data_IF_869537342776
#
_entry.id   IF_869537342776
#
_cell.length_a   1.000
_cell.length_b   1.000
_cell.length_c   1.000
_cell.angle_alpha   90.00
_cell.angle_beta   90.00
_cell.angle_gamma   90.00
#
_symmetry.space_group_name_H-M   'P 1'
#
loop_
_entity.id
_entity.type
_entity.pdbx_description
1 polymer ?
#
# COMPACT_ATOMS: atom_id res chain seq x y z
N UNK A 1 -33.26 9.38 -39.63
CA UNK A 1 -33.20 8.27 -38.65
C UNK A 1 -32.26 8.74 -37.70
N UNK A 2 -32.60 9.44 -36.84
CA UNK A 2 -31.26 10.31 -36.41
C UNK A 2 -31.13 9.04 -34.73
N UNK A 3 -29.87 8.89 -35.19
CA UNK A 3 -29.23 7.88 -34.15
C UNK A 3 -28.22 8.75 -32.77
N UNK A 4 -28.59 8.36 -31.84
CA UNK A 4 -28.63 8.96 -30.49
C UNK A 4 -27.61 8.72 -29.94
N UNK A 5 -26.20 9.37 -30.01
CA UNK A 5 -24.98 9.29 -29.24
C UNK A 5 -25.66 9.62 -28.06
N UNK A 6 -25.51 8.30 -26.88
CA UNK A 6 -25.89 8.66 -25.25
C UNK A 6 -24.25 9.35 -24.81
N UNK A 7 -24.36 10.23 -24.07
CA UNK A 7 -23.12 10.95 -23.41
C UNK A 7 -22.37 9.87 -22.38
N UNK A 8 -21.92 9.68 -22.58
CA UNK A 8 -20.75 9.02 -21.64
C UNK A 8 -20.40 10.36 -20.30
N UNK A 9 -21.27 9.72 -19.22
CA UNK A 9 -20.85 10.68 -18.47
C UNK A 9 -19.25 10.54 -17.72
N UNK A 10 -18.58 10.96 -18.48
CA UNK A 10 -16.89 10.89 -17.51
C UNK A 10 -17.02 11.53 -15.95
N UNK A 11 -16.51 10.54 -15.06
CA UNK A 11 -16.37 10.42 -13.99
C UNK A 11 -15.63 12.34 -13.60
N UNK A 12 -15.61 13.30 -13.04
CA UNK A 12 -15.08 14.64 -12.63
C UNK A 12 -14.47 14.53 -11.70
N UNK A 13 -14.06 13.07 -10.67
CA UNK A 13 -13.15 13.16 -9.76
C UNK A 13 -11.89 11.94 -10.30
N UNK A 14 -10.67 12.35 -9.55
CA UNK A 14 -9.55 12.25 -10.29
C UNK A 14 -10.03 10.65 -9.84
N UNK A 15 -8.99 9.77 -10.43
CA UNK A 15 -8.56 8.68 -9.95
C UNK A 15 -7.93 8.23 -9.05
N UNK A 16 -8.29 7.46 -7.82
CA UNK A 16 -7.25 7.33 -6.57
C UNK A 16 -6.10 6.74 -7.30
N UNK A 17 -4.57 7.36 -5.96
CA UNK A 17 -3.74 6.65 -6.97
C UNK A 17 -3.19 5.84 -5.99
N UNK A 18 -2.45 4.82 -6.37
CA UNK A 18 -1.49 3.73 -6.06
C UNK A 18 -0.35 3.57 -6.70
N UNK A 19 0.48 3.40 -5.51
CA UNK A 19 1.91 3.48 -5.35
C UNK A 19 2.29 2.06 -5.84
N UNK A 20 3.18 1.69 -6.53
CA UNK A 20 4.06 0.26 -7.55
C UNK A 20 5.18 0.59 -7.72
N UNK A 21 5.42 -0.59 -7.31
CA UNK A 21 6.92 -1.33 -7.83
C UNK A 21 7.12 -0.87 -9.04
N UNK A 22 7.95 0.13 -9.52
CA UNK A 22 8.23 0.07 -11.32
C UNK A 22 8.20 -0.75 -12.06
N UNK A 23 9.05 -1.70 -11.48
CA UNK A 23 9.40 -3.17 -12.32
C UNK A 23 8.16 -3.96 -12.56
N UNK A 24 6.87 -3.97 -11.58
CA UNK A 24 5.83 -4.93 -12.03
C UNK A 24 4.45 -3.60 -12.75
N UNK A 25 5.29 -2.55 -13.41
CA UNK A 25 4.71 -1.52 -14.58
C UNK A 25 5.18 -1.77 -15.67
N UNK A 26 6.48 -2.71 -15.92
CA UNK A 26 7.38 -2.73 -16.89
C UNK A 26 8.63 -1.96 -17.63
N UNK A 27 8.56 -0.83 -15.60
CA UNK A 27 10.01 -0.37 -16.13
C UNK A 27 11.29 -1.21 -15.86
N UNK A 28 11.95 -0.89 -16.84
CA UNK A 28 13.49 -1.66 -16.88
C UNK A 28 14.51 -1.40 -15.49
N UNK A 29 14.02 -1.14 -14.44
CA UNK A 29 14.68 -1.03 -12.81
C UNK A 29 15.03 -1.90 -12.19
N UNK A 30 15.04 -3.01 -12.81
CA UNK A 30 15.58 -4.30 -11.80
C UNK A 30 17.06 -4.07 -11.88
N UNK A 31 17.65 -5.11 -10.95
CA UNK A 31 19.33 -4.59 -10.51
C UNK A 31 20.25 -5.40 -11.75
N UNK A 32 19.25 -6.57 -12.92
CA UNK A 32 19.40 -6.90 -14.08
C UNK A 32 19.31 -5.73 -15.39
N UNK A 33 18.74 -4.98 -15.30
CA UNK A 33 18.58 -3.82 -16.66
C UNK A 33 16.93 -4.32 -17.27
N UNK A 34 16.04 -5.28 -16.32
CA UNK A 34 15.10 -6.08 -17.03
C UNK A 34 13.98 -5.40 -16.27
N UNK A 35 12.93 -6.03 -16.30
CA UNK A 35 11.53 -5.62 -15.58
C UNK A 35 10.78 -7.08 -15.08
N UNK A 36 9.54 -6.85 -14.59
CA UNK A 36 9.12 -7.86 -14.18
C UNK A 36 7.19 -7.85 -14.22
N UNK A 37 7.09 -6.91 -15.03
CA UNK A 37 5.51 -6.97 -15.73
C UNK A 37 4.87 -8.05 -14.83
N UNK A 38 3.71 -7.04 -14.85
CA UNK A 38 2.25 -7.92 -14.18
C UNK A 38 1.16 -7.38 -14.87
N UNK A 39 0.56 -7.75 -16.00
CA UNK A 39 0.05 -7.14 -16.77
C UNK A 39 -1.64 -7.40 -15.71
N UNK A 40 -2.03 -8.42 -14.68
CA UNK A 40 -2.98 -8.32 -13.86
C UNK A 40 -2.81 -7.02 -13.35
N UNK A 41 -2.16 -6.51 -12.81
CA UNK A 41 -1.78 -5.19 -12.36
C UNK A 41 -2.00 -3.95 -13.11
N UNK A 42 -1.05 -4.05 -14.11
CA UNK A 42 -1.30 -3.35 -15.49
C UNK A 42 -2.01 -2.85 -16.20
N UNK A 43 -2.82 -3.80 -16.42
CA UNK A 43 -4.51 -3.79 -17.01
C UNK A 43 -5.34 -3.76 -16.29
N UNK A 44 -5.67 -4.61 -15.51
CA UNK A 44 -6.36 -4.87 -14.50
C UNK A 44 -6.79 -3.56 -13.55
N UNK A 45 -5.90 -2.81 -13.52
CA UNK A 45 -6.13 -1.84 -12.08
C UNK A 45 -6.06 -0.33 -13.03
N UNK A 46 -5.67 0.11 -14.13
CA UNK A 46 -5.23 1.21 -14.51
C UNK A 46 -6.41 2.02 -15.28
N UNK A 47 -7.70 1.28 -15.50
CA UNK A 47 -9.27 1.66 -15.86
C UNK A 47 -10.39 2.41 -14.49
N UNK A 48 -9.26 2.03 -13.19
CA UNK A 48 -9.94 2.71 -12.13
C UNK A 48 -9.11 3.43 -11.08
N UNK A 49 -7.69 3.23 -11.33
CA UNK A 49 -6.72 3.27 -10.77
C UNK A 49 -5.88 4.52 -11.43
N UNK A 50 -5.13 5.11 -10.66
CA UNK A 50 -3.41 6.09 -11.33
C UNK A 50 -2.35 5.40 -10.76
N UNK A 51 -1.53 4.36 -11.58
CA UNK A 51 -0.60 3.68 -10.74
C UNK A 51 0.44 4.04 -11.30
N UNK A 52 1.09 4.69 -9.77
CA UNK A 52 1.91 5.52 -9.55
C UNK A 52 3.76 5.14 -9.71
N UNK A 53 4.54 4.73 -10.41
CA UNK A 53 5.98 3.69 -10.45
C UNK A 53 6.49 4.63 -9.33
N UNK A 54 7.26 3.45 -8.68
CA UNK A 54 8.37 3.58 -7.71
C UNK A 54 9.71 2.91 -7.51
N UNK A 55 10.84 2.93 -7.69
CA UNK A 55 11.50 1.98 -7.62
C UNK A 55 12.56 2.57 -6.58
N UNK A 56 12.26 1.79 -5.27
CA UNK A 56 13.54 2.68 -4.06
C UNK A 56 14.72 3.03 -4.21
N UNK A 57 15.32 1.60 -5.27
CA UNK A 57 16.93 1.65 -5.21
C UNK A 57 17.35 2.34 -6.35
N UNK A 58 16.49 2.50 -7.59
CA UNK A 58 16.84 3.43 -8.27
C UNK A 58 16.91 5.17 -7.86
N UNK A 59 15.37 5.72 -7.26
CA UNK A 59 15.68 6.99 -6.56
C UNK A 59 16.73 6.55 -5.22
N UNK A 60 16.96 6.06 -4.87
CA UNK A 60 18.42 6.23 -4.18
C UNK A 60 19.54 6.70 -4.81
N UNK A 61 19.86 6.10 -5.93
CA UNK A 61 20.81 6.22 -7.01
C UNK A 61 21.45 5.11 -7.23
N UNK A 62 21.07 4.07 -7.30
CA UNK A 62 22.35 3.09 -7.68
C UNK A 62 22.27 2.26 -8.99
N UNK A 63 21.63 3.03 -9.42
CA UNK A 63 21.46 2.51 -11.09
C UNK A 63 20.81 1.40 -11.78
N UNK A 64 21.18 1.05 -13.06
CA UNK A 64 20.72 0.09 -13.39
C UNK A 64 21.63 0.12 -14.98
N UNK A 65 21.95 -1.48 -15.01
CA UNK A 65 22.36 -2.05 -14.01
C UNK A 65 22.91 -1.78 -12.90
N UNK A 66 22.80 -2.65 -11.74
CA UNK A 66 23.65 -2.76 -10.55
C UNK A 66 23.64 -4.00 -9.66
N UNK A 67 24.90 -4.22 -9.01
CA UNK A 67 25.12 -5.23 -7.86
C UNK A 67 24.09 -5.71 -7.35
N UNK A 68 23.52 -6.49 -7.19
CA UNK A 68 22.30 -7.35 -6.37
C UNK A 68 22.52 -6.96 -4.63
N UNK A 69 21.78 -6.67 -3.95
CA UNK A 69 21.67 -6.37 -2.77
C UNK A 69 20.99 -6.77 -1.82
N UNK A 70 21.18 -7.69 -1.00
CA UNK A 70 20.48 -8.43 0.23
C UNK A 70 20.72 -7.71 1.87
N UNK A 71 19.38 -8.36 2.53
CA UNK A 71 19.07 -7.52 3.65
C UNK A 71 20.18 -8.49 4.78
N UNK A 72 21.13 -8.03 5.57
CA UNK A 72 21.65 -8.20 6.18
C UNK A 72 21.49 -7.92 7.90
N UNK A 73 21.34 -9.14 9.68
CA UNK A 73 21.01 -8.49 10.64
C UNK A 73 20.19 -9.11 11.53
N UNK A 74 20.12 -8.45 12.30
CA UNK A 74 19.16 -8.85 12.69
C UNK A 74 18.23 -8.02 13.63
N UNK A 75 16.91 -8.83 14.40
CA UNK A 75 15.35 -8.31 14.22
C UNK A 75 15.45 -6.67 15.32
N UNK A 76 15.34 -5.45 13.88
CA UNK A 76 15.35 -3.96 14.93
C UNK A 76 16.98 -3.31 14.17
N UNK A 77 18.05 -3.96 13.09
CA UNK A 77 18.98 -3.47 13.36
C UNK A 77 19.20 -4.00 11.76
N UNK A 78 18.60 -3.79 10.60
CA UNK A 78 18.69 -4.46 9.13
C UNK A 78 19.57 -3.40 8.08
N UNK A 79 20.48 -4.26 7.40
CA UNK A 79 21.55 -3.76 6.51
C UNK A 79 21.29 -3.93 4.90
N UNK A 80 21.14 -3.17 4.16
CA UNK A 80 20.98 -3.89 3.10
C UNK A 80 22.60 -3.48 2.41
N UNK A 81 23.08 -4.64 2.13
CA UNK A 81 24.60 -4.61 1.48
C UNK A 81 24.61 -5.39 0.37
N UNK A 82 25.89 -4.97 -0.23
CA UNK A 82 26.05 -5.74 -1.75
C UNK A 82 26.05 -7.67 -1.61
N UNK A 83 25.68 -8.19 -2.37
CA UNK A 83 25.64 -9.53 -2.58
C UNK A 83 27.09 -10.32 -2.06
N UNK A 84 28.11 -9.42 -3.85
CA UNK A 84 29.23 -10.03 -3.88
C UNK A 84 30.24 -9.08 -3.37
N UNK A 85 30.07 -7.93 -3.26
CA UNK A 85 30.62 -6.37 -1.96
C UNK A 85 30.05 -6.19 -0.98
N UNK A 86 30.44 -6.96 0.27
CA UNK A 86 29.50 -6.38 1.68
C UNK A 86 30.40 -4.72 2.05
N UNK A 87 31.12 -4.39 1.39
CA UNK A 87 31.12 -2.70 1.38
C UNK A 87 30.60 -1.62 0.77
N UNK A 88 29.75 -2.35 -0.35
CA UNK A 88 28.30 -2.12 -1.12
C UNK A 88 27.32 -1.65 0.17
N UNK A 89 27.32 -0.73 1.37
CA UNK A 89 26.28 -0.30 2.24
C UNK A 89 25.09 0.70 1.26
N UNK A 90 23.85 0.12 1.07
CA UNK A 90 23.37 0.72 0.91
C UNK A 90 22.05 1.86 1.02
N UNK A 91 22.08 0.71 2.81
CA UNK A 91 20.91 1.21 3.73
C UNK A 91 20.66 2.47 3.62
N UNK A 92 21.59 3.38 3.72
CA UNK A 92 21.00 5.15 4.55
C UNK A 92 20.87 5.83 3.03
N UNK A 93 21.05 5.40 1.87
CA UNK A 93 20.76 6.03 0.60
C UNK A 93 19.12 5.35 0.51
N UNK A 94 18.67 3.92 0.94
CA UNK A 94 17.12 3.34 0.25
C UNK A 94 16.56 4.36 1.65
N UNK A 95 16.85 4.80 3.02
CA UNK A 95 16.48 4.81 3.93
C UNK A 95 16.10 6.53 3.91
N UNK A 96 16.99 7.53 3.03
CA UNK A 96 16.83 8.46 2.95
C UNK A 96 15.84 8.96 1.47
N UNK A 97 15.89 8.46 0.47
CA UNK A 97 14.99 8.34 -0.62
C UNK A 97 13.60 8.11 -0.11
N UNK A 98 13.61 7.06 0.81
CA UNK A 98 12.31 6.45 1.46
C UNK A 98 11.49 7.69 2.13
N UNK A 99 12.59 8.11 3.14
CA UNK A 99 11.54 8.95 4.25
C UNK A 99 11.55 10.52 3.05
N UNK A 100 12.22 10.80 1.90
CA UNK A 100 11.76 12.07 1.51
C UNK A 100 10.28 11.58 0.11
N UNK A 101 10.63 10.56 -0.04
CA UNK A 101 9.32 10.13 -1.11
C UNK A 101 8.37 9.79 -0.13
N UNK A 102 8.19 9.23 1.30
CA UNK A 102 6.89 8.95 1.93
C UNK A 102 6.39 10.84 2.17
N UNK A 103 7.61 11.67 2.40
CA UNK A 103 6.86 13.42 2.93
C UNK A 103 6.15 13.87 1.38
N UNK A 104 6.33 13.15 0.26
CA UNK A 104 6.55 14.12 -0.81
C UNK A 104 5.08 13.31 -1.42
N UNK A 105 4.73 11.87 -1.12
CA UNK A 105 4.02 11.19 -1.95
C UNK A 105 2.28 11.28 -1.04
N UNK A 106 1.68 12.74 -1.52
CA UNK A 106 0.44 12.77 -1.15
C UNK A 106 -0.71 11.94 -1.90
N UNK A 107 -1.85 11.70 -1.23
CA UNK A 107 -3.17 11.55 -2.24
C UNK A 107 -2.74 9.95 -2.66
N UNK A 108 -1.66 9.16 -1.90
CA UNK A 108 -1.70 7.62 -2.58
C UNK A 108 -2.58 6.98 -1.55
N UNK A 109 -3.59 6.27 -2.25
CA UNK A 109 -4.37 5.22 -1.45
C UNK A 109 -4.23 4.07 -1.21
N UNK A 110 -2.77 3.70 -1.74
CA UNK A 110 -2.67 2.18 -1.31
C UNK A 110 -1.32 1.78 -2.05
N UNK A 111 -0.37 0.93 -2.03
CA UNK A 111 0.38 0.51 -2.61
C UNK A 111 0.45 -1.37 -3.08
N UNK A 112 1.26 -1.17 -4.26
CA UNK A 112 1.30 -2.85 -4.67
C UNK A 112 2.96 -3.03 -5.01
N UNK A 113 3.42 -3.65 -3.90
CA UNK A 113 5.25 -3.95 -3.62
C UNK A 113 5.51 -4.80 -4.81
N UNK A 114 6.86 -5.04 -5.32
CA UNK A 114 7.58 -6.78 -5.72
C UNK A 114 8.29 -7.36 -4.52
N UNK A 115 7.46 -8.78 -4.25
CA UNK A 115 7.87 -9.75 -3.22
C UNK A 115 9.32 -9.74 -3.09
N UNK A 116 9.76 -10.25 -1.82
CA UNK A 116 11.27 -10.61 -1.70
C UNK A 116 12.37 -9.84 -2.36
N UNK A 117 12.01 -8.23 -2.42
CA UNK A 117 13.12 -7.32 -2.44
C UNK A 117 13.73 -6.84 -1.24
N UNK A 118 15.36 -6.27 -1.62
CA UNK A 118 15.49 -6.34 -0.24
C UNK A 118 15.04 -4.29 -0.24
N UNK A 119 14.44 -3.59 -0.99
CA UNK A 119 13.57 -2.30 -0.77
C UNK A 119 12.04 -2.94 -0.79
N UNK A 120 11.62 -3.51 -1.51
CA UNK A 120 9.96 -3.35 -1.62
C UNK A 120 9.13 -4.68 -1.05
N UNK A 121 10.02 -6.01 -0.91
CA UNK A 121 9.68 -7.04 -0.36
C UNK A 121 8.52 -6.60 1.23
N UNK A 122 7.05 -6.87 1.02
CA UNK A 122 6.53 -6.65 1.99
C UNK A 122 6.54 -7.30 3.11
N UNK A 123 6.78 -8.65 3.25
CA UNK A 123 6.95 -9.39 4.54
C UNK A 123 7.79 -10.97 4.38
N UNK A 124 8.36 -11.36 3.22
CA UNK A 124 8.93 -12.85 2.97
C UNK A 124 10.60 -12.47 2.66
N UNK A 125 11.05 -11.23 3.05
CA UNK A 125 12.23 -10.71 2.22
C UNK A 125 13.47 -11.17 3.10
N UNK A 126 14.08 -12.61 2.57
CA UNK A 126 15.22 -13.04 3.39
C UNK A 126 16.32 -11.91 4.49
N UNK A 127 16.43 -12.19 5.45
CA UNK A 127 17.25 -11.56 5.91
C UNK A 127 18.39 -12.37 6.52
N UNK A 128 19.67 -11.96 5.70
CA UNK A 128 20.76 -13.11 6.64
C UNK A 128 21.50 -12.31 7.54
N UNK A 129 22.29 -13.69 8.19
CA UNK A 129 23.47 -13.43 9.40
C UNK A 129 24.20 -12.62 8.57
N UNK A 130 25.69 -12.68 9.69
CA UNK A 130 26.80 -12.77 8.97
C UNK A 130 27.86 -13.87 8.50
N UNK A 131 27.12 -14.70 8.78
CA UNK A 131 27.66 -16.42 8.26
C UNK A 131 26.79 -16.32 6.59
N UNK A 132 25.98 -15.66 6.56
CA UNK A 132 25.13 -15.60 5.21
C UNK A 132 24.14 -16.65 5.17
N UNK A 133 23.58 -17.54 6.61
CA UNK A 133 22.31 -18.11 6.53
C UNK A 133 21.14 -16.97 6.58
N UNK A 134 19.60 -17.88 6.48
CA UNK A 134 18.66 -16.77 6.52
C UNK A 134 18.45 -17.37 8.06
N UNK A 135 18.38 -15.81 8.61
CA UNK A 135 18.22 -16.06 9.96
C UNK A 135 16.71 -15.33 10.49
N UNK A 136 15.90 -14.31 9.66
CA UNK A 136 14.47 -14.04 9.22
C UNK A 136 13.75 -13.88 7.73
N UNK A 137 12.69 -13.39 8.17
CA UNK A 137 12.18 -12.86 6.87
C UNK A 137 11.32 -11.93 7.49
N UNK A 138 11.30 -10.87 6.57
CA UNK A 138 10.95 -9.18 6.86
C UNK A 138 10.68 -8.56 5.93
N UNK A 139 10.07 -6.95 6.41
CA UNK A 139 9.71 -5.87 5.04
C UNK A 139 11.83 -5.29 4.19
N UNK A 140 11.59 -5.09 3.28
CA UNK A 140 12.33 -4.42 2.27
C UNK A 140 12.14 -3.23 3.48
N UNK A 141 13.86 -2.80 3.37
CA UNK A 141 13.46 -1.58 4.00
C UNK A 141 12.01 -0.28 3.63
N UNK A 142 12.52 0.29 2.36
CA UNK A 142 11.02 0.99 2.04
C UNK A 142 9.65 0.50 2.33
N UNK A 143 9.63 -0.87 2.25
CA UNK A 143 8.29 -1.12 2.81
C UNK A 143 8.38 -1.05 4.11
N UNK A 144 9.06 -1.21 4.80
CA UNK A 144 9.18 -1.48 6.38
C UNK A 144 8.73 0.22 6.79
N UNK A 145 9.61 1.13 6.08
CA UNK A 145 9.04 2.55 6.27
C UNK A 145 7.80 2.96 6.03
N UNK A 146 7.19 2.09 4.99
CA UNK A 146 5.67 3.00 4.82
C UNK A 146 4.95 2.70 5.42
N UNK A 147 4.82 1.44 6.08
CA UNK A 147 4.11 0.84 6.92
C UNK A 147 4.26 1.40 8.25
N UNK A 148 5.40 1.61 9.02
CA UNK A 148 5.76 2.51 9.74
C UNK A 148 4.88 4.17 9.66
N UNK A 149 5.16 5.21 8.35
CA UNK A 149 4.78 5.93 8.28
C UNK A 149 3.25 6.09 8.76
N UNK A 150 2.44 5.34 7.82
CA UNK A 150 1.04 5.05 7.65
C UNK A 150 0.71 3.72 7.87
N UNK A 151 0.01 2.98 9.05
CA UNK A 151 -0.82 2.57 9.39
C UNK A 151 -1.87 1.46 9.01
N UNK A 152 -2.73 2.53 8.24
CA UNK A 152 -3.92 2.63 7.91
C UNK A 152 -3.73 2.52 6.38
N UNK A 153 -3.27 2.51 6.03
CA UNK A 153 -2.66 2.46 4.11
C UNK A 153 -2.27 1.05 3.71
N UNK A 154 -3.53 1.20 2.99
CA UNK A 154 -3.57 -0.32 1.82
C UNK A 154 -1.98 -0.68 1.58
N UNK A 155 -1.65 -1.85 1.72
CA UNK A 155 -0.10 -2.45 1.18
C UNK A 155 -0.49 -3.66 1.04
N UNK A 156 -0.16 -4.18 -0.92
CA UNK A 156 0.11 -5.64 -0.64
C UNK A 156 1.09 -6.15 -1.77
N UNK A 157 1.04 -7.12 -1.73
CA UNK A 157 2.51 -7.64 -3.11
C UNK A 157 1.70 -8.34 -4.19
N UNK A 158 2.66 -8.32 -5.06
CA UNK A 158 2.04 -8.72 -6.55
C UNK A 158 1.07 -10.32 -6.41
N UNK A 159 1.59 -11.06 -5.37
CA UNK A 159 0.95 -12.61 -5.13
C UNK A 159 -0.10 -12.22 -4.61
N UNK A 160 -0.51 -11.12 -3.31
CA UNK A 160 -1.59 -11.04 -2.53
C UNK A 160 -2.50 -10.13 -3.87
N UNK A 161 -2.17 -10.01 -4.29
CA UNK A 161 -2.87 -9.01 -5.58
C UNK A 161 -3.83 -9.97 -6.33
N UNK A 162 -3.26 -11.26 -6.96
CA UNK A 162 -3.63 -12.30 -7.62
C UNK A 162 -4.47 -13.34 -7.08
N UNK A 163 -4.20 -13.56 -5.56
CA UNK A 163 -5.05 -13.83 -4.43
C UNK A 163 -6.31 -13.39 -4.79
N UNK A 164 -7.70 -13.67 -5.11
CA UNK A 164 -8.41 -13.42 -5.26
C UNK A 164 -9.34 -12.93 -3.66
N UNK A 165 -9.02 -13.53 -2.57
CA UNK A 165 -9.65 -12.88 -1.33
C UNK A 165 -8.68 -11.52 -0.94
N UNK A 166 -7.67 -11.47 -0.68
CA UNK A 166 -6.26 -10.36 -0.11
C UNK A 166 -6.64 -9.38 -1.59
N UNK A 167 -6.67 -9.56 -2.89
CA UNK A 167 -6.75 -8.62 -3.91
C UNK A 167 -7.97 -7.79 -3.80
N UNK A 168 -9.26 -8.20 -3.39
CA UNK A 168 -10.02 -8.28 -2.86
C UNK A 168 -10.80 -7.18 -1.88
N UNK A 169 -9.67 -7.56 -0.90
CA UNK A 169 -9.52 -7.19 0.43
C UNK A 169 -8.85 -5.59 -0.03
N UNK A 170 -7.57 -6.27 -0.39
CA UNK A 170 -6.47 -4.69 -1.12
C UNK A 170 -7.77 -3.45 -1.38
N UNK A 171 -8.52 -3.96 -2.44
CA UNK A 171 -9.06 -3.24 -3.47
C UNK A 171 -10.15 -2.35 -2.65
N UNK A 172 -10.75 -2.64 -1.92
CA UNK A 172 -11.75 -2.23 -0.72
C UNK A 172 -11.00 -1.49 0.18
N UNK A 173 -10.46 -1.77 0.39
CA UNK A 173 -9.47 -1.12 1.65
C UNK A 173 -9.03 0.11 0.93
N UNK A 174 -8.23 0.53 -0.28
CA UNK A 174 -8.12 1.52 -1.26
C UNK A 174 -9.06 2.57 -1.73
N UNK A 175 -10.32 1.58 -1.99
CA UNK A 175 -11.41 2.83 -2.12
C UNK A 175 -11.90 3.24 -0.84
N UNK A 176 -12.05 2.77 0.26
CA UNK A 176 -12.24 3.31 1.74
C UNK A 176 -11.47 4.18 2.06
N UNK A 177 -9.78 4.06 2.08
CA UNK A 177 -8.94 4.93 2.12
C UNK A 177 -8.92 6.08 1.31
N UNK A 178 -9.20 6.14 0.30
CA UNK A 178 -9.48 7.10 -0.78
C UNK A 178 -10.63 8.07 -0.27
N UNK A 179 -11.62 7.24 -0.05
CA UNK A 179 -13.00 8.38 0.80
C UNK A 179 -12.71 9.14 1.84
N UNK A 180 -11.63 8.27 2.59
CA UNK A 180 -11.00 8.71 3.85
C UNK A 180 -10.69 9.96 4.14
N UNK A 181 -9.40 9.56 3.00
CA UNK A 181 -8.52 11.11 2.86
C UNK A 181 -9.44 12.37 2.41
N UNK A 182 -10.49 11.96 1.69
CA UNK A 182 -11.55 13.20 0.93
C UNK A 182 -12.04 13.59 2.33
N UNK A 183 -12.69 12.74 3.56
CA UNK A 183 -12.92 12.99 4.49
C UNK A 183 -12.65 13.96 5.78
N UNK A 184 -11.28 13.45 5.80
CA UNK A 184 -10.04 14.01 6.33
C UNK A 184 -9.80 15.63 6.19
N UNK A 185 -9.21 15.90 4.50
CA UNK A 185 -9.26 17.36 3.87
C UNK A 185 -10.82 17.92 4.23
N UNK A 186 -11.77 17.79 4.46
CA UNK A 186 -13.26 18.64 4.25
C UNK A 186 -13.45 18.84 5.66
N UNK A 187 -12.90 17.99 6.18
CA UNK A 187 -13.56 18.01 8.07
C UNK A 187 -14.22 17.24 8.66
N UNK A 188 -13.83 16.30 9.83
CA UNK A 188 -14.50 15.44 10.56
C UNK A 188 -15.36 16.11 11.27
N UNK A 189 -16.90 15.55 11.24
CA UNK A 189 -18.18 15.29 12.32
C UNK A 189 -18.71 14.57 12.03
N UNK A 190 -19.80 14.00 13.52
CA UNK A 190 -20.34 13.27 13.60
C UNK A 190 -21.53 13.18 12.25
N UNK A 191 -21.62 14.05 12.00
CA UNK A 191 -23.09 14.10 10.84
C UNK A 191 -22.04 13.37 9.34
N UNK A 192 -20.51 13.97 9.41
CA UNK A 192 -19.92 13.70 8.01
C UNK A 192 -19.58 12.01 8.11
N UNK A 193 -19.42 11.38 9.66
CA UNK A 193 -18.96 10.33 9.71
C UNK A 193 -19.90 9.64 9.85
N UNK A 194 -21.18 9.49 9.79
CA UNK A 194 -22.41 8.39 9.49
C UNK A 194 -22.68 8.84 8.32
N UNK A 195 -22.57 9.40 7.26
CA UNK A 195 -22.76 9.61 6.20
C UNK A 195 -21.91 9.18 5.12
N UNK A 196 -20.15 8.98 5.33
CA UNK A 196 -19.04 7.93 5.48
C UNK A 196 -19.63 6.64 5.53
N UNK A 197 -20.09 6.14 6.39
CA UNK A 197 -20.03 5.12 7.01
C UNK A 197 -21.34 4.48 5.81
N UNK A 198 -22.42 5.26 5.39
CA UNK A 198 -23.75 4.41 4.74
C UNK A 198 -23.05 4.76 3.51
N UNK A 199 -22.01 5.44 3.02
CA UNK A 199 -21.71 5.57 1.78
C UNK A 199 -20.73 4.34 1.44
N UNK A 200 -19.71 3.86 2.36
CA UNK A 200 -19.35 2.66 2.04
C UNK A 200 -20.17 1.20 2.53
N UNK A 201 -21.49 0.84 2.91
CA UNK A 201 -22.79 0.19 2.80
C UNK A 201 -22.10 -1.40 2.15
N UNK A 202 -21.75 -0.60 0.81
CA UNK A 202 -21.37 -2.00 0.23
C UNK A 202 -20.14 -2.81 0.58
N UNK A 203 -19.48 -2.27 0.63
CA UNK A 203 -17.75 -2.66 0.93
C UNK A 203 -17.68 -2.99 2.65
N UNK A 204 -18.51 -2.48 3.15
CA UNK A 204 -18.83 -2.94 4.40
C UNK A 204 -19.33 -3.82 4.94
N UNK A 205 -20.19 -4.40 3.96
CA UNK A 205 -21.55 -5.51 3.86
C UNK A 205 -20.25 -6.84 4.07
N UNK A 206 -18.84 -6.67 3.59
CA UNK A 206 -17.96 -8.28 3.46
C UNK A 206 -17.51 -8.16 4.74
N UNK A 207 -17.68 -7.51 6.50
CA UNK A 207 -17.22 -7.49 7.56
C UNK A 207 -18.19 -8.54 8.32
N UNK A 208 -17.70 -9.43 9.07
CA UNK A 208 -18.25 -10.60 10.29
C UNK A 208 -19.30 -9.49 10.47
N UNK A 209 -20.31 -9.94 11.49
CA UNK A 209 -21.55 -9.87 12.37
C UNK A 209 -21.24 -9.13 13.23
N UNK A 210 -20.26 -9.54 13.83
CA UNK A 210 -19.40 -9.09 15.45
C UNK A 210 -18.13 -7.97 14.89
N UNK A 211 -18.03 -7.80 13.56
CA UNK A 211 -17.23 -6.33 13.95
C UNK A 211 -17.82 -5.39 13.16
N UNK A 212 -19.28 -5.84 12.22
CA UNK A 212 -20.24 -4.79 11.81
C UNK A 212 -21.10 -4.16 13.40
N UNK A 213 -20.98 -4.93 14.33
CA UNK A 213 -21.59 -4.28 15.23
C UNK A 213 -20.67 -3.61 16.04
N UNK A 214 -19.43 -3.63 15.93
CA UNK A 214 -18.68 -3.30 16.80
C UNK A 214 -18.17 -1.97 16.21
N UNK A 215 -18.16 -1.58 14.69
CA UNK A 215 -18.45 -0.22 13.69
C UNK A 215 -19.61 0.26 14.55
N UNK A 216 -20.74 -0.51 14.41
CA UNK A 216 -22.09 -0.01 14.55
C UNK A 216 -22.13 0.69 15.93
N UNK A 217 -21.64 0.22 17.01
CA UNK A 217 -21.55 0.73 18.36
C UNK A 217 -20.78 2.22 18.51
N UNK A 218 -19.79 2.20 17.72
CA UNK A 218 -18.78 3.10 17.59
C UNK A 218 -19.42 4.33 17.23
N UNK A 219 -20.00 4.25 16.11
CA UNK A 219 -20.88 5.38 15.20
C UNK A 219 -21.94 5.80 17.10
N UNK A 220 -22.58 4.87 16.82
CA UNK A 220 -23.88 4.82 17.99
C UNK A 220 -23.42 6.32 19.19
N UNK A 221 -21.95 6.21 19.27
CA UNK A 221 -21.53 6.78 20.44
C UNK A 221 -20.66 8.39 19.88
N UNK A 222 -21.15 8.34 18.70
CA UNK A 222 -20.39 9.34 17.95
C UNK A 222 -21.21 10.70 18.72
N UNK A 223 -19.73 11.55 18.93
CA UNK A 223 -20.51 12.91 19.91
C UNK A 223 -20.21 12.69 21.59
N UNK A 224 -19.80 11.64 21.97
CA UNK A 224 -18.82 11.52 23.48
C UNK A 224 -17.60 11.94 23.83
N UNK A 225 -17.07 12.05 22.56
CA UNK A 225 -15.63 12.24 22.26
C UNK A 225 -15.39 13.13 21.17
N UNK A 226 -14.25 13.81 20.58
CA UNK A 226 -13.90 14.62 19.75
C UNK A 226 -14.27 13.49 18.47
N UNK A 227 -14.50 14.18 17.47
CA UNK A 227 -15.29 13.45 15.94
C UNK A 227 -13.99 12.86 15.43
N UNK A 228 -13.19 13.59 15.74
CA UNK A 228 -11.46 12.96 14.98
C UNK A 228 -10.84 11.60 15.57
N UNK A 229 -10.99 11.60 16.57
CA UNK A 229 -11.11 10.21 17.74
C UNK A 229 -11.58 9.27 17.44
N UNK A 230 -13.28 9.48 17.02
CA UNK A 230 -14.05 8.48 16.79
C UNK A 230 -13.97 7.86 15.81
N UNK A 231 -13.68 8.95 14.45
CA UNK A 231 -13.35 8.57 13.08
C UNK A 231 -12.00 7.80 12.76
N UNK A 232 -10.87 8.02 13.99
CA UNK A 232 -9.80 7.09 13.61
C UNK A 232 -9.60 5.93 14.36
N UNK A 233 -10.41 5.71 15.29
CA UNK A 233 -10.95 4.47 15.64
C UNK A 233 -11.83 3.42 14.94
N UNK A 234 -12.86 4.18 13.89
CA UNK A 234 -13.26 3.47 13.18
C UNK A 234 -12.71 3.42 12.05
N UNK A 235 -11.92 4.02 11.35
CA UNK A 235 -11.03 3.32 10.44
C UNK A 235 -9.75 2.53 10.66
N UNK A 236 -9.40 2.49 12.16
CA UNK A 236 -8.61 1.46 12.45
C UNK A 236 -9.14 -0.03 12.24
N UNK A 237 -10.45 0.00 12.83
CA UNK A 237 -11.45 -1.40 13.15
C UNK A 237 -11.44 -1.78 11.64
N UNK A 238 -12.09 -0.47 10.37
CA UNK A 238 -12.45 -1.32 9.17
C UNK A 238 -11.49 -1.50 8.53
N UNK A 239 -10.21 -1.37 8.61
CA UNK A 239 -8.58 -1.79 8.01
C UNK A 239 -8.64 -2.79 8.53
N UNK A 240 -8.64 -3.25 9.79
CA UNK A 240 -8.00 -4.38 10.31
C UNK A 240 -9.05 -5.54 9.78
N UNK A 241 -10.27 -5.26 10.28
CA UNK A 241 -11.81 -5.96 9.66
C UNK A 241 -11.98 -6.28 7.91
N UNK A 242 -11.57 -5.85 7.53
CA UNK A 242 -11.33 -6.04 6.17
C UNK A 242 -10.35 -6.77 5.60
N UNK A 243 -8.88 -6.84 6.73
CA UNK A 243 -7.87 -8.19 5.76
C UNK A 243 -8.33 -9.32 6.35
N UNK A 244 -9.21 -9.53 7.27
CA UNK A 244 -9.36 -10.73 7.95
C UNK A 244 -9.98 -11.53 6.74
N UNK A 245 -9.56 -12.84 6.51
CA UNK A 245 -10.82 -13.68 5.24
C UNK A 245 -12.29 -13.80 5.58
N UNK A 246 -13.22 -14.28 4.61
CA UNK A 246 -14.10 -14.33 4.64
C UNK A 246 -14.21 -15.41 5.97
N UNK A 247 -14.83 -15.60 6.86
CA UNK A 247 -15.71 -16.51 6.99
C UNK A 247 -17.23 -17.22 7.26
#
# INVERSE_FOLDING_TARGET
>A
MRARVSPETMSRDPKPKIGVSGCLLGEAVRYDGTDKRDDLICSGLSSRFELIPVCPEVGAGLGVPRPPVRLVGDPGHILALGLEDPGLDVTRALESFSRAWLCQSRGICGFILKSRSPSCGLRDTPVFDKTGHIRAEGPGIFAGMLMAHDGLLPVEDETGIRDPARGGSFLARVEIYNAWQHLCAADVTPRRLAAFHQRQARLLARLSPRDRRKIGDLLARAGEKPAMEVAECYMEQIMSALKKPRT
#
